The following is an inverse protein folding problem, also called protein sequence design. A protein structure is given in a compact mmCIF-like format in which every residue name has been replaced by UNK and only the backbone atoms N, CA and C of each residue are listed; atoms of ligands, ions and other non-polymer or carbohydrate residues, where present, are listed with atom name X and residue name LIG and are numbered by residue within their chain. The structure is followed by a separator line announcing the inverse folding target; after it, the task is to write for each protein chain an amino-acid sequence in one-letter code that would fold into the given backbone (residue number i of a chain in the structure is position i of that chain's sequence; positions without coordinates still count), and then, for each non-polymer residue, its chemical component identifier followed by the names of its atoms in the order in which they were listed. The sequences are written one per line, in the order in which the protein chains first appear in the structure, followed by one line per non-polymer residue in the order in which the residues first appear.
data_IF_836136271424
#
_entry.id   IF_836136271424
#
_cell.length_a   1.000
_cell.length_b   1.000
_cell.length_c   1.000
_cell.angle_alpha   90.00
_cell.angle_beta   90.00
_cell.angle_gamma   90.00
#
_symmetry.space_group_name_H-M   'P 1'
#
loop_
_entity.id
_entity.type
_entity.pdbx_description
1 polymer ?
#
# COMPACT_ATOMS: atom_id res chain seq x y z
N UNK A 1 0.19 -11.73 -14.62
CA UNK A 1 1.03 -12.47 -13.95
C UNK A 1 1.64 -13.33 -14.41
N UNK A 2 0.74 -14.40 -15.05
CA UNK A 2 1.25 -16.03 -15.72
C UNK A 2 1.76 -15.98 -17.15
N UNK A 3 1.73 -14.68 -18.07
CA UNK A 3 2.58 -14.59 -18.79
C UNK A 3 3.79 -14.13 -18.76
N UNK A 4 4.30 -13.54 -17.72
CA UNK A 4 5.19 -13.04 -17.36
C UNK A 4 6.14 -13.94 -16.68
N UNK A 5 5.28 -15.20 -15.80
CA UNK A 5 5.89 -16.23 -15.06
C UNK A 5 6.34 -17.14 -15.96
N UNK A 6 5.86 -17.33 -17.60
CA UNK A 6 5.84 -18.58 -18.08
C UNK A 6 4.63 -19.38 -17.73
N UNK A 7 3.99 -19.23 -17.08
CA UNK A 7 2.93 -20.05 -15.99
C UNK A 7 2.25 -21.13 -17.13
N UNK A 8 1.95 -22.57 -17.48
CA UNK A 8 2.00 -23.03 -18.13
C UNK A 8 0.16 -23.72 -17.22
N UNK A 9 -0.05 -23.24 -16.08
CA UNK A 9 -1.26 -23.66 -15.35
C UNK A 9 -1.07 -23.03 -14.25
N UNK A 10 -3.05 -22.72 -14.08
CA UNK A 10 -3.10 -21.54 -12.92
C UNK A 10 -4.46 -22.06 -12.04
N UNK A 11 -4.35 -21.83 -10.40
CA UNK A 11 -5.32 -21.76 -9.82
C UNK A 11 -5.99 -20.39 -9.26
N UNK A 12 -6.79 -20.63 -9.14
CA UNK A 12 -8.28 -19.55 -8.89
C UNK A 12 -8.75 -19.60 -7.91
N UNK A 13 -8.56 -18.67 -6.76
CA UNK A 13 -9.19 -18.79 -5.31
C UNK A 13 -9.84 -17.49 -5.62
N UNK A 14 -11.53 -18.08 -5.24
CA UNK A 14 -12.84 -16.38 -4.90
C UNK A 14 -12.92 -17.00 -3.54
N UNK A 15 -12.43 -15.51 -3.02
CA UNK A 15 -13.12 -15.23 -1.93
C UNK A 15 -14.49 -13.88 -1.98
N UNK A 16 -15.93 -14.60 -1.56
CA UNK A 16 -17.07 -13.67 -1.47
C UNK A 16 -17.57 -14.05 -0.10
N UNK A 17 -17.97 -12.88 0.53
CA UNK A 17 -18.66 -12.93 2.33
C UNK A 17 -19.83 -13.30 1.81
N UNK A 18 -20.52 -13.58 0.86
CA UNK A 18 -21.62 -14.10 0.77
C UNK A 18 -22.02 -15.54 -0.38
N UNK A 19 -20.55 -16.33 0.14
CA UNK A 19 -20.71 -17.63 -0.60
C UNK A 19 -21.61 -18.21 0.54
N UNK A 20 -22.30 -19.20 0.79
CA UNK A 20 -23.21 -20.14 1.64
C UNK A 20 -22.09 -21.11 1.82
N UNK A 21 -21.99 -21.75 2.77
CA UNK A 21 -21.62 -23.13 2.92
C UNK A 21 -22.10 -24.09 1.71
N UNK A 22 -21.27 -24.95 1.41
CA UNK A 22 -21.90 -25.71 0.34
C UNK A 22 -23.34 -26.67 0.95
N UNK A 23 -24.13 -26.90 -0.35
CA UNK A 23 -25.61 -27.16 -0.34
C UNK A 23 -25.66 -28.56 0.49
N UNK A 24 -25.39 -28.57 1.59
CA UNK A 24 -26.42 -29.95 2.77
C UNK A 24 -27.75 -29.14 3.41
N UNK A 25 -28.65 -29.99 2.88
CA UNK A 25 -29.82 -29.35 3.11
C UNK A 25 -30.58 -28.68 3.98
N UNK A 26 -31.82 -27.96 3.93
CA UNK A 26 -32.54 -27.13 4.41
C UNK A 26 -31.97 -25.16 4.02
N UNK A 27 -33.04 -25.28 2.84
CA UNK A 27 -33.22 -24.16 2.62
C UNK A 27 -34.13 -22.87 2.58
N UNK A 28 -34.54 -21.88 2.71
CA UNK A 28 -36.14 -21.01 2.85
C UNK A 28 -35.41 -20.54 1.20
N UNK A 29 -36.49 -20.79 0.63
CA UNK A 29 -36.59 -20.43 -0.76
C UNK A 29 -35.98 -18.72 -1.39
N UNK A 30 -35.76 -18.17 -1.13
CA UNK A 30 -35.07 -16.75 -1.22
C UNK A 30 -34.00 -17.07 -1.13
N UNK A 31 -32.96 -17.63 -0.26
CA UNK A 31 -31.53 -17.87 -0.17
C UNK A 31 -30.83 -18.86 -1.23
N UNK A 32 -31.71 -19.84 -1.54
CA UNK A 32 -31.63 -20.27 -3.19
C UNK A 32 -31.63 -20.03 -3.63
N UNK A 33 -32.20 -18.96 -4.39
CA UNK A 33 -32.71 -17.95 -5.72
C UNK A 33 -31.08 -17.15 -5.61
N UNK A 34 -30.72 -16.49 -4.64
CA UNK A 34 -29.63 -15.44 -4.15
C UNK A 34 -28.31 -15.95 -4.65
N UNK A 35 -28.37 -17.23 -4.02
CA UNK A 35 -26.80 -18.00 -3.98
C UNK A 35 -26.61 -19.22 -5.82
N UNK A 36 -28.01 -19.35 -6.65
CA UNK A 36 -27.77 -19.86 -8.00
C UNK A 36 -27.81 -18.48 -8.44
N UNK A 37 -27.83 -17.32 -8.12
CA UNK A 37 -27.28 -15.98 -9.29
C UNK A 37 -26.11 -15.97 -8.62
N UNK A 38 -25.57 -16.35 -7.82
CA UNK A 38 -24.07 -16.28 -7.04
C UNK A 38 -22.94 -16.68 -8.09
N UNK A 39 -23.93 -18.14 -7.84
CA UNK A 39 -23.03 -19.40 -8.68
C UNK A 39 -22.66 -19.09 -9.97
N UNK A 40 -24.22 -18.48 -11.09
CA UNK A 40 -23.89 -18.08 -12.54
C UNK A 40 -22.31 -16.58 -12.36
N UNK A 41 -22.38 -16.03 -11.31
CA UNK A 41 -21.63 -14.98 -11.41
C UNK A 41 -20.41 -15.69 -11.40
N UNK A 42 -19.95 -16.61 -10.50
CA UNK A 42 -18.64 -16.83 -10.09
C UNK A 42 -18.11 -18.18 -11.32
N UNK A 43 -19.13 -18.40 -12.62
CA UNK A 43 -19.08 -19.05 -13.45
C UNK A 43 -18.57 -18.22 -14.47
N UNK A 44 -19.59 -17.30 -14.64
CA UNK A 44 -19.14 -16.02 -15.67
C UNK A 44 -17.87 -15.72 -15.46
N UNK A 45 -17.22 -15.58 -14.30
CA UNK A 45 -16.24 -14.98 -14.05
C UNK A 45 -15.08 -15.82 -14.46
N UNK A 46 -15.06 -17.00 -13.66
CA UNK A 46 -13.99 -17.96 -14.34
C UNK A 46 -13.79 -18.38 -15.86
N UNK A 47 -14.86 -18.24 -16.24
CA UNK A 47 -15.10 -18.44 -17.71
C UNK A 47 -14.24 -17.54 -18.47
N UNK A 48 -14.23 -16.25 -18.07
CA UNK A 48 -14.13 -14.63 -18.60
C UNK A 48 -12.11 -14.97 -17.91
N UNK A 49 -12.05 -15.17 -17.14
CA UNK A 49 -10.67 -15.77 -16.56
C UNK A 49 -10.40 -16.98 -17.21
N UNK A 50 -10.24 -17.70 -17.96
CA UNK A 50 -10.12 -18.64 -18.14
C UNK A 50 -10.00 -18.82 -19.86
N UNK A 51 -10.74 -18.18 -20.69
CA UNK A 51 -10.24 -17.53 -21.91
C UNK A 51 -8.51 -16.28 -21.62
N UNK A 52 -8.73 -15.52 -20.76
CA UNK A 52 -7.32 -14.95 -20.73
C UNK A 52 -6.45 -15.41 -20.34
N UNK A 53 -6.56 -16.27 -19.64
CA UNK A 53 -5.54 -17.42 -19.18
C UNK A 53 -4.84 -18.19 -20.83
N UNK A 54 -5.68 -18.26 -21.64
CA UNK A 54 -5.56 -19.06 -22.36
C UNK A 54 -5.05 -18.14 -23.78
N UNK A 55 -5.17 -17.35 -23.92
CA UNK A 55 -4.39 -16.34 -24.72
C UNK A 55 -3.04 -15.98 -24.47
N UNK A 56 -2.95 -16.23 -22.94
CA UNK A 56 -0.98 -16.31 -22.54
C UNK A 56 -0.50 -17.69 -22.58
N UNK A 57 -1.44 -18.68 -23.29
CA UNK A 57 -0.79 -20.22 -22.74
C UNK A 57 -0.90 -20.54 -21.52
N UNK A 58 -1.97 -20.27 -20.72
CA UNK A 58 -2.43 -21.08 -19.22
C UNK A 58 -2.92 -21.65 -18.99
N UNK A 59 -3.47 -22.78 -18.59
CA UNK A 59 -4.66 -23.59 -18.48
C UNK A 59 -5.23 -23.14 -16.97
N UNK A 60 -6.45 -22.57 -16.74
CA UNK A 60 -7.27 -22.90 -14.98
C UNK A 60 -7.22 -24.09 -15.15
N UNK A 61 -6.47 -25.05 -13.65
CA UNK A 61 -6.36 -25.91 -13.46
C UNK A 61 -7.33 -26.62 -12.09
N UNK A 62 -7.61 -24.97 -11.44
CA UNK A 62 -8.64 -25.56 -10.01
C UNK A 62 -9.00 -23.99 -9.99
N UNK A 63 -10.36 -23.72 -9.41
CA UNK A 63 -10.83 -23.02 -9.27
C UNK A 63 -12.08 -23.47 -7.58
N UNK A 64 -10.89 -22.78 -6.28
CA UNK A 64 -11.67 -22.65 -5.04
C UNK A 64 -12.53 -21.49 -4.14
N UNK A 65 -13.42 -21.80 -3.85
CA UNK A 65 -14.53 -20.63 -3.25
C UNK A 65 -14.54 -20.94 -2.20
N UNK A 66 -14.37 -19.46 -1.56
CA UNK A 66 -14.54 -19.56 0.36
C UNK A 66 -15.11 -18.31 0.33
N UNK A 67 -16.26 -18.41 1.95
CA UNK A 67 -16.48 -17.07 2.36
C UNK A 67 -15.38 -15.84 2.84
N UNK A 68 -14.47 -16.36 3.36
CA UNK A 68 -13.49 -15.72 3.96
C UNK A 68 -12.45 -16.53 3.75
N UNK A 69 -10.89 -15.96 4.25
CA UNK A 69 -9.39 -16.62 4.54
C UNK A 69 -9.15 -16.70 5.85
N UNK A 70 -10.22 -17.50 6.78
CA UNK A 70 -9.96 -17.40 8.46
C UNK A 70 -9.72 -19.33 8.31
N UNK A 71 -9.39 -19.39 9.83
CA UNK A 71 -9.22 -20.83 10.11
C UNK A 71 -10.95 -21.72 10.29
N UNK A 72 -10.96 -22.78 9.63
CA UNK A 72 -11.80 -23.33 9.70
C UNK A 72 -13.33 -22.73 8.68
N UNK A 73 -12.74 -22.03 8.22
CA UNK A 73 -14.07 -21.80 7.22
C UNK A 73 -14.00 -22.86 5.99
N UNK A 74 -14.86 -23.06 5.28
CA UNK A 74 -14.91 -23.87 4.61
C UNK A 74 -14.66 -23.71 2.71
N UNK A 75 -14.46 -24.51 2.33
CA UNK A 75 -14.06 -24.67 1.14
C UNK A 75 -14.76 -25.43 -0.54
N UNK A 76 -14.54 -24.92 -1.53
CA UNK A 76 -15.04 -25.93 -2.21
C UNK A 76 -14.50 -25.54 -3.45
N UNK A 77 -14.59 -26.90 -4.54
CA UNK A 77 -14.01 -26.27 -6.14
C UNK A 77 -15.03 -26.00 -6.74
N UNK A 78 -15.46 -25.16 -7.69
CA UNK A 78 -16.42 -24.91 -8.25
C UNK A 78 -15.91 -25.72 -9.74
N UNK A 79 -14.75 -26.29 -9.83
CA UNK A 79 -15.05 -26.73 -11.35
C UNK A 79 -15.50 -28.39 -10.73
N UNK A 80 -16.68 -28.74 -10.56
CA UNK A 80 -17.34 -29.68 -10.55
C UNK A 80 -16.88 -31.20 -9.79
N UNK A 81 -15.59 -30.89 -9.53
CA UNK A 81 -14.74 -31.90 -8.79
C UNK A 81 -15.36 -31.75 -7.08
N UNK A 82 -15.49 -33.60 -6.41
CA UNK A 82 -15.66 -33.02 -4.57
C UNK A 82 -15.03 -32.04 -3.87
N UNK A 83 -14.20 -32.24 -4.34
CA UNK A 83 -12.53 -31.56 -3.24
C UNK A 83 -13.37 -30.30 -2.81
N UNK A 84 -13.17 -30.43 -1.59
CA UNK A 84 -13.57 -28.91 -0.50
C UNK A 84 -13.01 -29.54 0.94
N UNK A 85 -13.29 -28.92 1.92
CA UNK A 85 -12.90 -28.79 3.19
C UNK A 85 -12.75 -27.43 3.82
N UNK A 86 -11.62 -27.76 4.84
CA UNK A 86 -11.64 -26.39 6.11
C UNK A 86 -10.81 -25.87 5.67
N UNK A 87 -10.57 -24.84 5.78
CA UNK A 87 -9.10 -23.84 5.36
C UNK A 87 -8.53 -24.05 6.99
N UNK A 88 -7.45 -24.68 6.97
CA UNK A 88 -6.54 -24.66 7.60
C UNK A 88 -5.63 -23.22 8.44
N UNK A 89 -5.30 -23.23 9.64
CA UNK A 89 -5.14 -21.86 10.26
C UNK A 89 -3.89 -20.87 9.19
N UNK A 90 -4.62 -19.97 8.64
CA UNK A 90 -4.11 -19.10 7.74
C UNK A 90 -2.62 -18.75 8.47
N UNK A 91 -2.72 -18.21 9.39
CA UNK A 91 -1.31 -17.67 10.50
C UNK A 91 0.01 -18.53 10.70
N UNK A 92 -0.98 -19.96 10.62
CA UNK A 92 0.09 -21.40 11.09
C UNK A 92 0.94 -21.82 9.47
N UNK A 93 0.39 -21.18 8.68
CA UNK A 93 0.75 -21.86 6.85
C UNK A 93 2.05 -21.43 6.92
N UNK A 94 3.32 -22.45 6.08
CA UNK A 94 4.43 -22.23 6.08
C UNK A 94 4.90 -20.65 5.09
N UNK A 95 3.91 -20.11 4.48
CA UNK A 95 3.87 -18.98 3.69
C UNK A 95 3.31 -17.77 5.09
N UNK A 96 2.51 -17.50 6.00
CA UNK A 96 2.32 -17.21 6.75
C UNK A 96 4.09 -17.15 7.89
N UNK A 97 4.41 -17.89 8.32
CA UNK A 97 5.81 -18.31 8.67
C UNK A 97 6.73 -17.22 8.06
N UNK A 98 7.01 -17.71 7.06
CA UNK A 98 7.91 -17.08 6.18
C UNK A 98 8.35 -15.05 6.18
N UNK A 99 6.25 -15.12 5.65
CA UNK A 99 5.98 -13.59 5.79
C UNK A 99 6.49 -12.65 7.50
N UNK A 100 6.22 -14.11 8.78
CA UNK A 100 6.44 -13.00 9.98
C UNK A 100 8.03 -12.99 9.86
N UNK A 101 8.62 -13.96 9.53
CA UNK A 101 10.29 -14.07 9.71
C UNK A 101 10.94 -13.23 8.90
N UNK A 102 10.08 -13.06 8.00
CA UNK A 102 11.06 -11.80 7.08
C UNK A 102 10.48 -10.08 7.73
N UNK A 103 9.98 -10.33 8.74
CA UNK A 103 9.23 -8.83 9.46
C UNK A 103 8.35 -8.27 8.76
N UNK A 104 7.15 -9.29 8.52
CA UNK A 104 5.77 -9.06 7.87
C UNK A 104 4.58 -9.34 8.49
N UNK A 105 4.09 -8.16 8.78
CA UNK A 105 2.68 -7.85 9.77
C UNK A 105 1.68 -8.64 8.97
N UNK A 106 0.98 -9.59 9.35
CA UNK A 106 -0.11 -10.40 8.70
C UNK A 106 -1.64 -9.94 9.48
N UNK A 107 -1.85 -8.79 8.18
CA UNK A 107 -3.20 -8.23 8.93
C UNK A 107 -4.42 -8.79 8.74
N UNK A 108 -5.40 -9.12 9.40
CA UNK A 108 -6.17 -9.68 9.65
C UNK A 108 -7.43 -9.32 8.83
N UNK A 109 -7.69 -7.99 8.31
CA UNK A 109 -8.90 -7.72 7.33
C UNK A 109 -8.22 -6.39 6.91
N UNK A 110 -8.73 -6.20 5.40
CA UNK A 110 -8.77 -4.73 4.72
C UNK A 110 -9.22 -3.44 5.45
N UNK A 111 -9.89 -3.58 6.72
CA UNK A 111 -10.48 -2.95 7.66
C UNK A 111 -9.91 -2.40 8.55
N UNK A 112 -8.91 -3.23 9.03
CA UNK A 112 -7.67 -2.94 9.91
C UNK A 112 -6.78 -2.15 9.24
N UNK A 113 -6.53 -2.57 8.01
CA UNK A 113 -5.51 -1.16 7.12
C UNK A 113 -6.29 -0.38 6.91
N UNK A 114 -7.16 -0.25 6.90
CA UNK A 114 -7.78 1.29 6.52
C UNK A 114 -8.08 1.80 8.02
N UNK A 115 -8.62 1.34 9.41
CA UNK A 115 -8.19 1.28 10.52
C UNK A 115 -6.98 2.63 10.73
N UNK A 116 -5.78 1.89 10.06
CA UNK A 116 -4.51 2.02 10.88
C UNK A 116 -4.09 3.52 10.15
N UNK A 117 -4.92 3.53 9.21
CA UNK A 117 -4.20 4.81 8.41
C UNK A 117 -5.45 6.03 8.62
N UNK A 118 -6.54 5.56 9.16
CA UNK A 118 -7.73 6.50 9.79
C UNK A 118 -7.30 7.70 10.14
N UNK A 119 -8.12 9.05 9.89
CA UNK A 119 -7.92 10.44 10.21
C UNK A 119 -7.52 10.53 11.87
N UNK A 120 -7.02 11.34 12.42
CA UNK A 120 -6.68 11.26 13.60
C UNK A 120 -7.30 12.60 14.42
N UNK A 121 -7.69 12.80 15.48
CA UNK A 121 -8.55 14.42 15.99
C UNK A 121 -7.65 15.66 15.57
N UNK A 122 -5.96 15.65 15.66
CA UNK A 122 -5.58 16.19 15.38
C UNK A 122 -5.50 17.02 14.30
N UNK A 123 -6.19 16.47 13.25
CA UNK A 123 -6.11 17.19 11.96
C UNK A 123 -6.38 18.69 11.97
N UNK A 124 -7.31 19.32 12.92
CA UNK A 124 -7.76 20.62 12.56
C UNK A 124 -6.82 21.63 13.19
N UNK A 125 -6.08 20.86 14.17
CA UNK A 125 -5.38 21.56 14.66
C UNK A 125 -3.84 21.76 13.95
N UNK A 126 -3.45 20.87 12.86
CA UNK A 126 -2.69 21.07 11.88
C UNK A 126 -3.00 21.67 10.98
N UNK A 127 -4.29 21.45 10.63
CA UNK A 127 -4.80 22.83 9.43
C UNK A 127 -4.59 23.95 9.62
N UNK A 128 -4.44 24.26 10.86
CA UNK A 128 -4.76 25.94 11.55
C UNK A 128 -3.14 26.09 10.88
N UNK A 129 -2.05 25.47 11.56
CA UNK A 129 -1.21 25.46 11.46
C UNK A 129 -0.33 25.33 10.20
N UNK A 130 -0.49 24.81 9.71
CA UNK A 130 -0.75 24.63 8.16
C UNK A 130 -0.63 26.06 7.16
N UNK A 131 -1.76 26.88 7.45
CA UNK A 131 -2.05 28.06 7.01
C UNK A 131 -1.39 29.08 7.34
N UNK A 132 -1.06 28.93 8.67
CA UNK A 132 0.35 30.06 9.19
C UNK A 132 1.72 29.80 8.39
N UNK A 133 2.14 28.78 8.22
CA UNK A 133 3.48 28.19 7.82
C UNK A 133 3.42 28.83 6.63
N UNK A 134 2.06 28.02 5.50
CA UNK A 134 2.64 28.68 3.99
C UNK A 134 2.39 29.90 4.38
N UNK A 135 1.68 30.98 4.92
CA UNK A 135 1.88 32.15 5.12
C UNK A 135 3.35 32.79 5.57
N UNK A 136 3.71 32.29 6.05
CA UNK A 136 5.29 32.48 6.16
C UNK A 136 6.47 31.66 5.29
N UNK A 137 6.07 31.35 4.09
CA UNK A 137 6.81 30.71 3.55
C UNK A 137 7.49 31.49 2.17
N UNK A 138 8.68 31.83 2.21
CA UNK A 138 9.28 32.75 1.46
C UNK A 138 8.89 32.75 0.00
N UNK A 139 8.99 34.25 -0.28
CA UNK A 139 8.74 34.07 -2.23
C UNK A 139 9.94 33.35 -3.10
N UNK A 140 10.43 32.25 -3.15
CA UNK A 140 11.62 32.56 -4.19
C UNK A 140 11.83 33.26 -5.53
N UNK A 141 12.52 33.46 -5.61
CA UNK A 141 12.50 34.29 -7.32
C UNK A 141 13.57 33.66 -8.20
N UNK A 142 14.61 32.77 -7.67
CA UNK A 142 15.75 32.47 -8.30
C UNK A 142 15.76 30.72 -7.82
N UNK A 143 16.42 30.07 -8.91
CA UNK A 143 16.95 28.48 -8.90
C UNK A 143 17.93 28.20 -7.69
N UNK A 144 18.92 28.94 -7.13
CA UNK A 144 19.80 28.81 -6.39
C UNK A 144 19.14 29.09 -4.80
N UNK A 145 18.44 30.14 -4.92
CA UNK A 145 17.41 30.58 -3.43
C UNK A 145 16.26 29.00 -3.32
N UNK A 146 15.86 28.71 -4.46
CA UNK A 146 15.09 27.61 -4.27
C UNK A 146 15.97 26.26 -4.53
N UNK A 147 16.83 26.21 -4.77
CA UNK A 147 17.03 24.72 -3.90
C UNK A 147 18.04 25.11 -2.55
N UNK A 148 18.47 26.60 -2.13
CA UNK A 148 18.83 26.34 -0.88
C UNK A 148 17.74 26.16 -0.13
N UNK A 149 16.54 26.44 -0.58
CA UNK A 149 15.65 26.33 0.69
C UNK A 149 14.74 24.86 0.58
N UNK A 150 14.90 24.03 -0.45
CA UNK A 150 14.91 22.60 -0.38
C UNK A 150 15.65 21.76 0.21
N UNK A 151 17.16 22.18 0.33
CA UNK A 151 17.78 21.89 1.10
C UNK A 151 17.55 21.80 2.46
N UNK A 152 17.43 23.07 3.33
CA UNK A 152 16.98 22.96 4.67
C UNK A 152 15.80 22.34 4.75
N UNK A 153 14.82 22.51 4.03
CA UNK A 153 13.63 21.26 3.77
C UNK A 153 13.74 19.76 4.13
N UNK A 154 14.78 19.20 3.31
CA UNK A 154 15.07 17.51 3.34
C UNK A 154 15.76 17.81 5.08
N UNK A 155 16.88 18.93 4.89
CA UNK A 155 17.50 18.28 6.03
C UNK A 155 16.88 18.30 7.43
N UNK A 156 15.40 19.04 7.63
CA UNK A 156 14.37 19.15 8.42
C UNK A 156 13.76 18.02 8.49
N UNK A 157 13.02 17.74 7.42
CA UNK A 157 12.57 16.33 6.86
C UNK A 157 13.35 14.82 8.02
N UNK A 158 14.65 15.23 7.69
CA UNK A 158 15.50 14.40 8.03
C UNK A 158 15.71 14.24 9.51
N UNK A 159 15.71 15.49 10.04
CA UNK A 159 15.72 15.16 11.59
C UNK A 159 14.49 15.09 12.42
N UNK A 160 13.63 15.37 12.05
CA UNK A 160 12.47 14.92 12.35
C UNK A 160 12.07 13.69 11.95
N UNK A 161 12.23 12.76 11.12
CA UNK A 161 12.36 11.42 10.99
C UNK A 161 13.76 10.80 12.11
N UNK A 162 14.94 11.40 12.50
CA UNK A 162 15.73 10.66 13.71
C UNK A 162 15.10 11.05 14.94
N UNK A 163 14.10 11.92 15.35
CA UNK A 163 13.27 12.25 16.65
C UNK A 163 12.46 11.41 16.56
N UNK A 164 11.84 10.80 15.53
CA UNK A 164 10.80 10.21 15.77
C UNK A 164 11.24 8.38 16.21
N UNK A 165 12.22 8.30 15.21
CA UNK A 165 13.00 7.15 16.00
C UNK A 165 13.47 7.11 17.33
N UNK A 166 13.86 8.71 17.94
CA UNK A 166 13.89 8.32 19.20
C UNK A 166 13.42 8.33 20.18
N UNK A 167 11.84 7.76 19.33
CA UNK A 167 10.79 7.88 20.55
C UNK A 167 9.97 9.10 20.65
N UNK A 168 10.68 9.91 20.16
CA UNK A 168 9.88 11.80 20.99
C UNK A 168 8.58 11.91 19.76
N UNK A 169 7.71 12.75 20.16
CA UNK A 169 6.37 13.36 19.36
C UNK A 169 6.65 14.39 18.69
N UNK A 170 5.96 14.50 17.38
CA UNK A 170 5.98 15.79 16.94
C UNK A 170 4.33 16.29 16.91
N UNK A 171 4.59 17.86 16.99
CA UNK A 171 3.16 19.14 17.55
C UNK A 171 3.14 19.05 16.57
N UNK A 172 1.75 19.93 16.41
CA UNK A 172 1.08 20.05 15.13
C UNK A 172 1.65 21.35 14.14
N UNK A 173 2.59 22.07 14.59
CA UNK A 173 3.46 22.96 13.87
C UNK A 173 4.62 22.27 13.05
N UNK A 174 5.17 21.18 13.90
CA UNK A 174 6.38 20.50 13.16
C UNK A 174 5.15 19.89 11.62
N UNK A 175 4.29 18.72 11.95
CA UNK A 175 3.75 18.59 11.35
C UNK A 175 3.17 19.61 9.96
N UNK A 176 2.89 20.56 10.42
CA UNK A 176 2.60 21.93 9.28
C UNK A 176 3.56 22.18 8.30
N UNK A 177 4.67 22.46 9.06
CA UNK A 177 5.93 22.53 8.35
C UNK A 177 6.39 21.01 7.78
N UNK A 178 6.66 20.05 8.08
CA UNK A 178 6.75 18.71 7.40
C UNK A 178 6.17 19.26 5.97
N UNK A 179 4.16 18.96 6.31
CA UNK A 179 3.64 19.03 5.21
C UNK A 179 4.23 20.27 3.76
N UNK A 180 4.65 21.70 4.20
CA UNK A 180 4.82 22.59 3.28
C UNK A 180 6.57 21.86 2.61
N UNK A 181 7.46 20.99 3.54
CA UNK A 181 8.18 20.54 2.71
C UNK A 181 8.59 19.58 1.22
N UNK A 182 7.28 18.66 1.74
CA UNK A 182 6.69 17.87 0.77
C UNK A 182 5.97 18.35 -0.65
N UNK A 183 5.67 19.83 -0.71
CA UNK A 183 5.25 20.57 -1.70
C UNK A 183 6.47 20.67 -2.23
N UNK A 184 7.68 20.79 -1.88
CA UNK A 184 8.98 20.79 -2.92
C UNK A 184 8.85 19.44 -3.18
N UNK A 185 8.96 19.32 -4.71
CA UNK A 185 8.41 18.13 -5.63
C UNK A 185 10.11 17.52 -5.26
N UNK A 186 11.03 18.16 -5.47
CA UNK A 186 12.80 17.78 -5.35
C UNK A 186 12.60 17.51 -3.82
N UNK A 187 12.54 17.87 -2.65
CA UNK A 187 12.06 16.89 -1.48
C UNK A 187 11.15 15.77 -1.25
N UNK A 188 10.39 15.72 -1.68
CA UNK A 188 9.49 14.79 -1.86
C UNK A 188 9.97 13.52 -2.55
N UNK A 189 10.60 13.90 -3.92
CA UNK A 189 11.77 12.86 -4.22
C UNK A 189 12.23 11.92 -3.62
N UNK A 190 13.56 13.33 -2.99
CA UNK A 190 14.42 12.48 -2.48
C UNK A 190 13.95 11.88 -0.85
N UNK A 191 13.19 12.53 -0.72
CA UNK A 191 13.02 11.39 0.95
C UNK A 191 11.81 9.94 0.51
N UNK A 192 11.82 9.91 -0.59
CA UNK A 192 11.66 8.53 -1.35
C UNK A 192 12.87 7.59 -0.93
N UNK A 193 14.03 7.61 -1.31
CA UNK A 193 15.49 7.48 -0.54
C UNK A 193 15.17 6.71 0.33
N UNK A 194 14.45 7.08 1.26
CA UNK A 194 14.44 6.61 2.87
C UNK A 194 13.48 5.06 2.85
N UNK A 195 12.92 4.95 2.28
CA UNK A 195 12.07 3.74 1.86
C UNK A 195 13.11 2.37 1.91
N UNK A 196 13.91 2.65 1.62
CA UNK A 196 15.55 1.45 1.18
C UNK A 196 16.15 1.66 1.73
N UNK A 197 16.63 2.69 2.57
CA UNK A 197 17.78 2.74 3.88
C UNK A 197 17.85 2.43 5.17
N UNK A 198 18.52 2.42 5.61
CA UNK A 198 18.33 2.39 7.28
C UNK A 198 17.42 3.15 8.36
N UNK A 199 16.88 4.37 7.48
CA UNK A 199 15.87 5.07 7.89
C UNK A 199 14.62 4.31 7.79
N UNK A 200 14.56 3.48 6.96
CA UNK A 200 13.00 2.94 6.32
C UNK A 200 12.27 2.67 7.43
N UNK A 201 12.48 2.45 8.55
CA UNK A 201 11.19 2.02 9.91
C UNK A 201 10.69 3.68 10.55
N UNK A 202 11.28 4.54 10.40
CA UNK A 202 11.47 5.76 11.36
C UNK A 202 10.94 6.73 9.85
N UNK A 203 10.95 6.55 8.99
CA UNK A 203 10.17 6.83 7.80
C UNK A 203 8.69 6.81 7.70
N UNK A 204 8.81 5.57 7.40
CA UNK A 204 7.33 4.58 7.33
C UNK A 204 6.24 5.18 8.63
N UNK A 205 6.87 5.37 9.79
CA UNK A 205 5.95 5.96 10.98
C UNK A 205 5.98 7.17 10.74
N UNK A 206 6.89 8.06 10.45
CA UNK A 206 6.62 9.41 10.08
C UNK A 206 5.52 9.52 8.55
N UNK A 207 5.63 8.74 7.60
CA UNK A 207 4.30 8.97 6.75
C UNK A 207 3.41 8.56 7.45
N UNK A 208 2.80 7.65 8.00
CA UNK A 208 1.65 7.44 8.75
C UNK A 208 1.78 8.48 10.24
N UNK A 209 2.26 8.66 10.17
CA UNK A 209 1.63 10.11 11.38
C UNK A 209 1.71 11.00 10.34
N UNK A 210 1.67 11.33 9.15
CA UNK A 210 1.39 12.64 9.02
C UNK A 210 0.40 12.66 7.97
N UNK A 211 0.10 10.99 7.20
CA UNK A 211 -1.03 10.25 6.30
C UNK A 211 -2.64 10.35 7.51
N UNK A 212 -2.38 10.00 8.65
CA UNK A 212 -3.49 10.35 9.71
C UNK A 212 -3.73 11.86 10.25
N UNK A 213 -2.76 12.82 10.30
CA UNK A 213 -3.31 14.50 10.59
C UNK A 213 -3.04 15.34 9.71
N UNK A 214 -2.36 14.77 8.57
CA UNK A 214 -2.89 16.13 7.07
C UNK A 214 -4.21 16.26 7.13
N UNK A 215 -4.63 17.56 6.55
CA UNK A 215 -5.96 17.70 5.83
C UNK A 215 -5.55 17.61 4.50
N UNK A 216 -6.89 17.14 4.11
CA UNK A 216 -6.83 17.26 2.43
C UNK A 216 -6.70 18.73 1.77
N UNK A 217 -5.55 18.83 0.81
CA UNK A 217 -5.33 17.85 -0.48
C UNK A 217 -3.82 17.32 0.23
N UNK A 218 -3.17 17.80 1.49
CA UNK A 218 -1.92 17.89 1.60
C UNK A 218 -1.25 16.50 2.20
N UNK A 219 -2.66 15.89 2.60
CA UNK A 219 -2.68 14.32 2.93
C UNK A 219 -1.97 13.46 1.84
N UNK A 220 -2.14 13.55 0.75
CA UNK A 220 -1.87 13.01 -0.69
C UNK A 220 -0.58 12.57 -0.91
N UNK A 221 0.09 13.58 -0.21
CA UNK A 221 1.88 13.26 -0.84
C UNK A 221 2.32 12.28 0.35
N UNK A 222 2.46 12.80 2.03
CA UNK A 222 2.43 11.38 3.09
C UNK A 222 1.39 10.10 2.78
N UNK A 223 0.57 9.68 2.28
CA UNK A 223 0.08 8.84 2.02
C UNK A 223 0.75 8.40 0.43
N UNK A 224 0.94 8.88 -0.41
CA UNK A 224 1.87 8.32 -1.36
C UNK A 224 3.33 7.83 -0.88
N UNK A 225 3.95 8.04 0.13
CA UNK A 225 5.22 7.79 0.12
C UNK A 225 4.77 6.51 1.57
N UNK A 226 3.55 6.66 2.48
CA UNK A 226 3.74 5.67 3.19
C UNK A 226 3.47 4.68 2.09
N UNK A 227 2.51 4.44 1.16
CA UNK A 227 2.12 3.56 -0.18
C UNK A 227 3.28 3.25 -0.31
N UNK A 228 4.10 4.16 -1.23
CA UNK A 228 5.66 3.41 -1.29
C UNK A 228 6.83 2.85 -1.02
N UNK A 229 6.55 3.11 0.63
CA UNK A 229 7.38 2.66 1.47
C UNK A 229 6.55 0.84 2.02
N UNK A 230 5.19 0.89 1.67
CA UNK A 230 5.04 -0.67 1.63
C UNK A 230 4.97 -1.26 1.05
N UNK A 231 5.16 -0.89 -0.61
CA UNK A 231 5.63 -1.36 -1.72
C UNK A 231 6.75 -1.65 -1.82
N UNK A 232 7.53 -1.19 -1.91
CA UNK A 232 8.89 -1.46 -1.73
C UNK A 232 9.57 -2.67 -0.95
N UNK A 233 8.66 -2.63 0.33
CA UNK A 233 9.04 -3.93 1.23
C UNK A 233 7.64 -4.92 1.34
N UNK A 234 7.36 -5.03 -0.34
CA UNK A 234 6.14 -6.00 -0.41
C UNK A 234 4.96 -6.28 0.26
N UNK A 235 4.72 -4.97 0.92
CA UNK A 235 3.02 -4.92 1.40
C UNK A 235 2.47 -4.29 0.56
N UNK A 236 1.92 -5.25 -0.75
CA UNK A 236 1.05 -4.47 -1.72
C UNK A 236 -0.55 -4.14 -1.61
N UNK A 237 -1.09 -5.03 -0.17
CA UNK A 237 -2.48 -4.56 0.80
C UNK A 237 -2.52 -3.08 1.02
N UNK A 238 -1.34 -2.69 2.40
CA UNK A 238 -0.90 -1.48 2.96
C UNK A 238 -0.82 -0.45 1.75
N UNK A 239 -0.19 -0.77 0.73
CA UNK A 239 0.67 -0.01 -0.52
C UNK A 239 -1.21 0.43 -0.76
N UNK A 240 -2.00 -0.48 -1.43
CA UNK A 240 -2.96 -0.11 -2.24
C UNK A 240 -3.93 0.55 -1.51
N UNK A 241 -3.81 0.49 0.18
CA UNK A 241 -5.08 1.20 0.86
C UNK A 241 -4.64 2.77 1.16
N UNK A 242 -3.03 2.91 0.89
CA UNK A 242 -2.43 3.81 1.24
C UNK A 242 -2.58 4.76 0.01
N UNK A 243 -2.41 4.34 -1.32
CA UNK A 243 -2.54 4.58 -2.84
C UNK A 243 -4.22 5.37 -2.41
N UNK A 244 -4.82 4.40 -2.45
CA UNK A 244 -6.35 4.77 -2.01
C UNK A 244 -6.75 6.08 -1.66
N UNK A 245 -6.17 5.84 -0.49
CA UNK A 245 -6.02 7.41 0.66
C UNK A 245 -5.89 8.39 -0.07
N UNK A 246 -4.22 8.66 -1.23
CA UNK A 246 -4.11 9.55 -1.60
C UNK A 246 -4.79 10.08 -2.67
N UNK A 247 -5.52 9.59 -3.07
CA UNK A 247 -6.16 9.42 -4.09
C UNK A 247 -7.70 10.23 -4.24
N UNK A 248 -8.40 9.32 -2.89
CA UNK A 248 -9.16 10.30 -2.09
C UNK A 248 -9.10 11.63 -1.67
N UNK A 249 -7.88 12.13 -1.21
CA UNK A 249 -7.35 13.30 -0.58
C UNK A 249 -6.91 14.20 -1.98
N UNK A 250 -6.56 13.80 -2.78
CA UNK A 250 -6.21 14.42 -4.25
C UNK A 250 -6.12 13.57 -5.11
N UNK A 251 -7.39 13.32 -6.30
CA UNK A 251 -7.96 12.82 -7.56
C UNK A 251 -6.38 13.00 -8.57
N UNK A 252 -6.01 14.02 -8.63
CA UNK A 252 -4.70 14.63 -9.32
C UNK A 252 -3.82 14.09 -9.36
N UNK A 253 -3.54 13.38 -8.00
CA UNK A 253 -2.22 13.47 -7.76
C UNK A 253 -1.37 12.50 -8.38
N UNK A 254 -0.63 13.00 -9.44
CA UNK A 254 0.32 12.09 -10.32
C UNK A 254 1.07 10.90 -9.59
N UNK A 255 1.94 10.98 -8.90
CA UNK A 255 2.64 10.35 -8.21
C UNK A 255 2.15 9.27 -7.86
N UNK A 256 0.87 9.18 -7.07
CA UNK A 256 0.02 8.59 -6.40
C UNK A 256 -1.11 7.63 -7.38
N UNK A 257 -1.15 8.07 -8.51
CA UNK A 257 -1.74 7.17 -9.82
C UNK A 257 -0.73 6.55 -10.63
N UNK A 258 0.09 6.89 -10.23
CA UNK A 258 1.33 6.43 -11.11
C UNK A 258 1.80 5.05 -10.78
N UNK A 259 1.81 5.34 -9.30
CA UNK A 259 2.29 3.97 -8.57
C UNK A 259 1.53 3.19 -7.94
N UNK A 260 -0.31 3.54 -8.06
CA UNK A 260 -0.93 2.44 -8.00
C UNK A 260 -1.29 1.68 -9.54
N UNK A 261 -1.25 2.26 -10.55
CA UNK A 261 -1.24 1.65 -11.56
C UNK A 261 0.05 0.77 -11.81
N UNK A 262 1.21 1.11 -11.11
CA UNK A 262 2.36 -0.18 -10.97
C UNK A 262 2.11 -0.91 -10.24
N UNK A 263 1.16 -1.12 -9.38
CA UNK A 263 1.30 -2.27 -7.98
C UNK A 263 -0.50 -2.86 -8.97
N UNK A 264 -1.41 -1.92 -9.36
CA UNK A 264 -2.37 -2.54 -10.25
C UNK A 264 -1.93 -3.66 -11.26
N UNK A 265 -0.80 -2.94 -11.79
CA UNK A 265 -0.19 -4.48 -12.82
C UNK A 265 0.72 -5.34 -12.44
N UNK A 266 1.28 -5.12 -11.12
CA UNK A 266 1.41 -6.15 -10.25
C UNK A 266 3.16 -6.05 -10.57
N UNK A 267 3.83 -4.73 -11.04
CA UNK A 267 5.34 -4.85 -11.11
C UNK A 267 5.40 -4.90 -9.55
N UNK A 268 6.73 -5.79 -9.94
CA UNK A 268 7.59 -6.31 -8.71
C UNK A 268 7.99 -5.58 -7.38
N UNK A 269 8.04 -5.85 -6.20
CA UNK A 269 9.12 -4.13 -5.31
C UNK A 269 10.24 -4.34 -5.60
N UNK A 270 11.22 -5.60 -6.17
CA UNK A 270 12.61 -5.49 -6.21
C UNK A 270 12.88 -3.95 -7.68
N UNK A 271 11.93 -3.91 -8.68
CA UNK A 271 12.10 -3.21 -9.36
C UNK A 271 11.63 -1.71 -8.98
N UNK A 272 10.41 -1.57 -8.17
CA UNK A 272 10.09 -0.22 -7.75
C UNK A 272 11.21 0.23 -6.51
N UNK A 273 12.13 -0.47 -5.68
CA UNK A 273 13.12 -0.07 -5.11
C UNK A 273 14.01 0.31 -6.19
N UNK A 274 14.66 0.30 -7.44
CA UNK A 274 15.00 1.15 -8.49
C UNK A 274 14.78 2.89 -8.53
N UNK A 275 13.39 2.93 -8.53
CA UNK A 275 12.58 4.51 -7.83
C UNK A 275 13.65 5.19 -6.65
N UNK A 276 14.03 4.66 -5.36
CA UNK A 276 14.99 4.63 -5.14
C UNK A 276 16.26 5.72 -5.53
N UNK A 277 16.34 5.47 -5.76
CA UNK A 277 18.09 5.70 -6.69
C UNK A 277 17.69 7.20 -7.42
N UNK A 278 16.69 7.73 -7.96
CA UNK A 278 16.02 8.79 -8.10
C UNK A 278 16.14 9.82 -7.41
N UNK A 279 15.63 9.31 -5.79
CA UNK A 279 15.57 9.90 -4.50
C UNK A 279 17.16 9.86 -3.52
N UNK A 280 18.01 9.11 -4.01
CA UNK A 280 19.25 9.58 -3.83
C UNK A 280 20.04 10.44 -5.09
N UNK A 281 19.47 10.56 -6.15
CA UNK A 281 20.06 11.54 -6.97
C UNK A 281 19.71 13.09 -7.07
N UNK A 282 18.41 13.04 -6.08
CA UNK A 282 18.01 14.55 -5.75
C UNK A 282 17.66 15.19 -4.50
N UNK A 283 18.78 14.15 -3.58
CA UNK A 283 19.16 14.54 -2.19
C UNK A 283 20.95 14.95 -2.52
N UNK A 284 21.36 14.43 -3.55
CA UNK A 284 22.63 14.89 -3.67
C UNK A 284 22.90 16.09 -4.50
N UNK A 285 21.98 16.14 -5.76
CA UNK A 285 21.57 17.81 -6.44
C UNK A 285 21.41 19.15 -4.94
N UNK A 286 20.66 18.92 -3.69
CA UNK A 286 20.99 19.59 -3.10
C UNK A 286 21.65 19.53 -2.12
N UNK A 287 22.90 18.84 -2.20
CA UNK A 287 24.14 18.52 -1.53
C UNK A 287 23.93 17.89 -0.29
N UNK A 288 22.96 17.09 0.00
CA UNK A 288 22.13 16.27 1.53
C UNK A 288 22.62 15.19 1.20
N UNK A 289 23.44 14.41 2.01
CA UNK A 289 23.72 12.91 1.94
C UNK A 289 22.88 12.06 2.61
N UNK A 290 22.17 11.49 2.35
CA UNK A 290 21.15 10.53 2.83
C UNK A 290 22.35 9.11 2.86
N UNK A 291 21.64 8.53 4.32
CA UNK A 291 22.27 7.19 5.11
C UNK A 291 22.15 6.25 3.67
N UNK A 292 23.18 5.57 3.99
CA UNK A 292 23.35 4.44 2.75
C UNK A 292 21.92 2.96 2.27
N UNK A 293 21.55 2.59 1.35
CA UNK A 293 20.91 1.65 1.09
C UNK A 293 21.82 0.80 1.78
N UNK A 294 20.34 -0.14 2.54
CA UNK A 294 20.68 -1.22 3.43
C UNK A 294 20.96 -2.41 1.73
N UNK A 295 22.46 -2.85 1.45
CA UNK A 295 22.88 -3.90 0.54
C UNK A 295 21.63 -5.38 0.50
N UNK A 296 21.28 -5.64 1.84
CA UNK A 296 20.68 -6.82 1.98
C UNK A 296 19.51 -6.69 2.76
N UNK A 297 18.89 -7.03 1.52
CA UNK A 297 17.00 -7.19 1.76
C UNK A 297 17.79 -8.80 2.08
N UNK A 298 16.33 -9.50 3.16
CA UNK A 298 15.76 -10.90 3.23
C UNK A 298 15.00 -11.87 2.21
#
# INVERSE_FOLDING_TARGET
VCARERARRAIAVLVDAHAGCAPAGVRVAAAARDADVRRLLHVALVDALAEHLADVGAQLTGVHVTAAIEAGQPWWSLLGDVRGGTIPDPAASTVAVAHVLGGRQIHRSRAELTRLIGRDGRVRAVARQLRAARAAEPRLRDGDQHDRHARKKLEFVLFECDKLAAGESLSPSEFAALAIALEYRVVRDAVMALSVGERRVAAEALWLNLTRVLPDPERADAATLLGYSAYVRGDGPLAGIAFAAALDSDPEHRLAGLLDACLQGGLRPEAMRELADTGYEQAARLGVALPTAVVSWP
#
